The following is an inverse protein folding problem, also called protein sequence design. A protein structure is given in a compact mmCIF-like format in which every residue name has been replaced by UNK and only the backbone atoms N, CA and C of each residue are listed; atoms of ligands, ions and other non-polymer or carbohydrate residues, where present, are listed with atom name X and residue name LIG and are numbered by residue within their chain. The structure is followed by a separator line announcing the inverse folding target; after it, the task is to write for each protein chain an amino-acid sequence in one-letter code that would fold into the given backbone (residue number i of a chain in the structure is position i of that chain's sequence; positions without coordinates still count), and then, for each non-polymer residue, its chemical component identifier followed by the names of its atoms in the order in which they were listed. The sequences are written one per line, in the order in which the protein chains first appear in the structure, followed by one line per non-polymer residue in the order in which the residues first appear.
data_IF_252999926023
#
_entry.id   IF_252999926023
#
_cell.length_a   1.000
_cell.length_b   1.000
_cell.length_c   1.000
_cell.angle_alpha   90.00
_cell.angle_beta   90.00
_cell.angle_gamma   90.00
#
_symmetry.space_group_name_H-M   'P 1'
#
loop_
_entity.id
_entity.type
_entity.pdbx_description
1 polymer ?
#
# COMPACT_ATOMS: atom_id res chain seq x y z
N UNK A 1 -10.16 4.25 1.03
CA UNK A 1 -11.30 3.82 0.29
C UNK A 1 -10.42 2.74 -0.18
N UNK A 2 -10.76 1.60 -1.11
CA UNK A 2 -9.82 1.09 -2.41
C UNK A 2 -10.25 1.64 -3.67
N UNK A 3 -9.21 2.95 -4.46
CA UNK A 3 -10.21 3.54 -5.25
C UNK A 3 -10.07 2.58 -6.67
N UNK A 4 -10.09 1.56 -7.06
CA UNK A 4 -10.01 0.76 -8.01
C UNK A 4 -11.49 1.10 -8.72
N UNK A 5 -12.33 0.19 -8.09
CA UNK A 5 -13.73 0.27 -8.48
C UNK A 5 -14.58 1.56 -9.23
N UNK A 6 -14.15 2.58 -8.38
CA UNK A 6 -14.57 4.08 -8.59
C UNK A 6 -13.95 4.58 -10.09
N UNK A 7 -12.79 4.52 -9.99
CA UNK A 7 -11.78 4.46 -11.12
C UNK A 7 -12.30 4.34 -12.67
N UNK A 8 -13.04 2.92 -12.45
CA UNK A 8 -13.55 2.34 -13.83
C UNK A 8 -14.94 3.37 -14.02
N UNK A 9 -16.01 3.44 -13.18
CA UNK A 9 -17.02 4.40 -13.43
C UNK A 9 -16.48 6.05 -14.19
N UNK A 10 -15.40 6.06 -13.64
CA UNK A 10 -14.98 7.56 -14.26
C UNK A 10 -13.80 7.42 -15.64
N UNK A 11 -13.58 6.60 -16.02
CA UNK A 11 -12.52 6.10 -16.90
C UNK A 11 -11.42 6.04 -16.68
N UNK A 12 -11.43 6.22 -15.31
CA UNK A 12 -9.58 6.89 -14.85
C UNK A 12 -8.93 5.43 -14.48
N UNK A 13 -9.15 4.46 -14.57
CA UNK A 13 -8.67 3.13 -14.74
C UNK A 13 -7.62 2.52 -15.88
N UNK A 14 -6.17 3.03 -15.73
CA UNK A 14 -5.67 2.29 -16.98
C UNK A 14 -5.61 0.85 -16.88
N UNK A 15 -6.46 -0.33 -17.76
CA UNK A 15 -6.14 -1.28 -17.27
C UNK A 15 -4.74 -2.29 -17.06
N UNK A 16 -3.31 -1.28 -18.04
CA UNK A 16 -2.22 -1.72 -17.96
C UNK A 16 -1.45 -1.76 -15.96
N UNK A 17 -2.26 -1.07 -15.30
CA UNK A 17 -1.79 -0.60 -14.32
C UNK A 17 -1.82 -1.97 -13.15
N UNK A 18 -2.88 -2.51 -13.84
CA UNK A 18 -3.38 -3.85 -13.09
C UNK A 18 -3.11 -5.27 -13.57
N UNK A 19 -2.55 -5.70 -14.76
CA UNK A 19 -2.74 -6.39 -15.65
C UNK A 19 -1.27 -7.35 -15.27
N UNK A 20 -0.25 -6.58 -14.47
CA UNK A 20 0.96 -7.56 -14.39
C UNK A 20 1.19 -7.69 -12.62
N UNK A 21 0.02 -7.06 -11.89
CA UNK A 21 0.44 -7.28 -10.73
C UNK A 21 -0.17 -8.46 -10.21
N UNK A 22 0.34 -9.03 -9.19
CA UNK A 22 -0.06 -10.06 -8.40
C UNK A 22 0.26 -10.04 -6.75
N UNK A 23 -0.88 -10.50 -6.25
CA UNK A 23 -1.31 -10.84 -4.85
C UNK A 23 0.74 -11.05 -3.94
N UNK A 24 -0.12 -10.80 -2.57
CA UNK A 24 0.98 -12.13 -1.72
C UNK A 24 1.64 -12.73 -1.79
N UNK A 25 0.79 -14.35 -2.21
CA UNK A 25 0.93 -15.21 -2.72
C UNK A 25 1.17 -15.61 -4.51
N UNK A 26 1.38 -14.52 -4.72
CA UNK A 26 1.56 -14.87 -6.47
C UNK A 26 0.11 -14.82 -7.60
N UNK A 27 -0.71 -14.89 -6.91
CA UNK A 27 -1.87 -14.77 -7.92
C UNK A 27 -2.05 -13.71 -9.24
N UNK A 28 -2.74 -13.63 -9.95
CA UNK A 28 -2.37 -12.72 -10.96
C UNK A 28 -3.89 -12.30 -10.87
N UNK A 29 -3.51 -10.86 -10.37
CA UNK A 29 -5.23 -9.90 -10.73
C UNK A 29 -6.21 -10.31 -11.87
N UNK A 30 -5.84 -10.64 -12.93
CA UNK A 30 -6.55 -10.89 -14.38
C UNK A 30 -6.94 -12.21 -14.02
N UNK A 31 -6.21 -12.97 -13.65
CA UNK A 31 -6.57 -14.49 -13.33
C UNK A 31 -7.68 -14.35 -12.19
N UNK A 32 -7.48 -13.92 -10.85
CA UNK A 32 -8.68 -13.73 -9.73
C UNK A 32 -9.94 -13.00 -10.37
N UNK A 33 -9.91 -11.76 -11.37
CA UNK A 33 -11.23 -11.21 -11.93
C UNK A 33 -12.02 -12.17 -12.95
N UNK A 34 -10.75 -12.50 -13.72
CA UNK A 34 -11.57 -13.47 -14.45
C UNK A 34 -12.68 -14.85 -13.95
N UNK A 35 -11.88 -15.43 -12.32
CA UNK A 35 -12.20 -16.47 -11.25
C UNK A 35 -14.10 -15.87 -10.39
N UNK A 36 -13.61 -14.67 -10.91
CA UNK A 36 -15.36 -14.06 -10.10
C UNK A 36 -15.93 -13.65 -11.26
N UNK A 37 -15.90 -14.19 -12.39
CA UNK A 37 -16.44 -13.83 -14.06
C UNK A 37 -16.46 -12.27 -14.61
N UNK A 38 -15.59 -11.55 -13.91
CA UNK A 38 -15.19 -10.32 -14.80
C UNK A 38 -14.00 -10.44 -15.80
N UNK A 39 -14.10 -9.58 -17.01
CA UNK A 39 -12.75 -9.69 -17.90
C UNK A 39 -11.77 -8.14 -17.85
N UNK A 40 -11.06 -8.28 -17.45
CA UNK A 40 -10.35 -6.88 -17.69
C UNK A 40 -10.56 -6.64 -18.84
N UNK A 41 -10.76 -5.10 -19.41
CA UNK A 41 -11.22 -4.15 -20.12
C UNK A 41 -9.83 -4.44 -20.69
N UNK A 42 -9.99 -3.91 -22.88
CA UNK A 42 -8.38 -3.77 -23.40
C UNK A 42 -8.41 -2.41 -22.95
N UNK A 43 -8.95 -1.76 -22.71
CA UNK A 43 -8.71 0.16 -22.50
C UNK A 43 -9.79 0.58 -21.00
N UNK A 44 -9.34 1.54 -20.83
CA UNK A 44 -10.28 2.49 -20.14
C UNK A 44 -11.79 2.48 -19.98
N UNK A 45 -12.25 2.47 -19.43
CA UNK A 45 -13.85 2.35 -19.49
C UNK A 45 -15.16 3.80 -19.94
N UNK A 46 -16.14 3.87 -21.15
CA UNK A 46 -16.56 5.39 -20.89
C UNK A 46 -16.63 5.63 -19.24
N UNK A 47 -16.73 7.27 -19.40
CA UNK A 47 -16.53 7.76 -17.79
C UNK A 47 -18.59 7.51 -17.74
N UNK A 48 -18.92 7.42 -16.70
CA UNK A 48 -20.53 7.99 -16.51
C UNK A 48 -20.78 9.19 -16.70
N UNK A 49 -21.63 10.09 -17.60
CA UNK A 49 -22.41 11.06 -17.33
C UNK A 49 -23.46 11.46 -16.60
N UNK A 50 -24.23 10.19 -16.14
CA UNK A 50 -25.66 10.94 -15.45
C UNK A 50 -25.56 10.79 -13.79
N UNK A 51 -24.65 10.75 -13.28
CA UNK A 51 -24.50 10.77 -11.93
C UNK A 51 -24.64 12.22 -11.47
N UNK A 52 -25.38 12.08 -10.94
CA UNK A 52 -25.82 14.37 -10.10
C UNK A 52 -25.10 14.30 -8.89
N UNK A 53 -25.16 13.50 -8.26
CA UNK A 53 -24.83 13.12 -6.58
C UNK A 53 -23.97 11.61 -6.43
N UNK A 54 -23.46 11.97 -5.57
CA UNK A 54 -23.25 10.63 -4.66
C UNK A 54 -22.79 10.79 -3.16
N UNK A 55 -23.27 9.87 -2.54
CA UNK A 55 -23.34 9.89 -1.22
C UNK A 55 -23.16 8.58 -0.51
N UNK A 56 -21.85 8.73 0.65
CA UNK A 56 -21.46 7.44 0.82
C UNK A 56 -21.52 6.90 2.50
N UNK A 57 -22.50 6.63 2.97
CA UNK A 57 -22.24 6.22 4.40
C UNK A 57 -21.14 5.05 4.57
N UNK A 58 -20.70 5.38 5.75
CA UNK A 58 -19.40 4.89 6.28
C UNK A 58 -19.32 5.18 7.90
N UNK A 59 -18.83 3.80 8.21
CA UNK A 59 -18.22 4.00 9.60
C UNK A 59 -17.22 5.05 10.08
N UNK A 60 -16.97 5.35 11.13
CA UNK A 60 -16.05 6.46 11.40
C UNK A 60 -14.37 5.80 11.24
N UNK A 61 -14.19 4.56 11.49
CA UNK A 61 -13.08 4.01 12.02
C UNK A 61 -11.66 4.59 12.76
N UNK A 62 -11.94 5.75 13.45
CA UNK A 62 -11.30 6.54 14.56
C UNK A 62 -12.43 6.21 15.80
N UNK A 63 -12.49 7.07 16.46
CA UNK A 63 -12.88 7.13 18.28
C UNK A 63 -13.37 8.32 18.14
N UNK A 64 -13.43 9.15 17.35
CA UNK A 64 -13.76 11.01 17.66
C UNK A 64 -15.14 10.68 17.89
N UNK A 65 -15.86 10.55 17.46
CA UNK A 65 -17.16 10.53 17.37
C UNK A 65 -17.84 9.55 18.60
N UNK A 66 -17.22 8.84 18.77
CA UNK A 66 -17.41 7.88 20.48
C UNK A 66 -17.10 8.83 21.27
N UNK A 67 -15.44 9.12 21.37
CA UNK A 67 -14.71 10.23 22.62
C UNK A 67 -15.77 11.69 22.82
N UNK A 68 -16.87 12.11 21.42
CA UNK A 68 -17.14 12.87 21.58
C UNK A 68 -18.68 13.45 21.64
N UNK A 69 -19.18 11.86 22.04
CA UNK A 69 -20.44 11.39 22.29
C UNK A 69 -21.48 11.95 21.07
N UNK A 70 -20.94 11.69 19.99
CA UNK A 70 -21.77 12.29 18.69
C UNK A 70 -22.16 11.34 17.90
N UNK A 71 -23.60 11.29 17.54
CA UNK A 71 -24.25 9.61 17.02
C UNK A 71 -23.81 9.78 15.11
N UNK A 72 -23.55 11.16 14.39
CA UNK A 72 -23.16 11.16 13.47
C UNK A 72 -22.21 12.72 13.22
N UNK A 73 -21.67 12.12 12.00
CA UNK A 73 -19.96 13.05 11.90
C UNK A 73 -20.76 13.59 10.39
N UNK A 74 -20.38 14.90 10.17
CA UNK A 74 -20.37 15.52 8.90
C UNK A 74 -18.90 15.41 7.89
N UNK A 75 -18.62 14.55 7.30
CA UNK A 75 -17.35 14.79 6.59
C UNK A 75 -16.92 15.99 5.49
N UNK A 76 -16.37 16.89 5.67
CA UNK A 76 -15.92 18.05 5.10
C UNK A 76 -14.56 17.82 4.01
N UNK A 77 -13.83 16.56 4.59
CA UNK A 77 -12.10 16.33 3.63
C UNK A 77 -12.45 15.00 3.98
N UNK A 78 -11.23 14.66 3.03
CA UNK A 78 -10.86 13.08 2.98
C UNK A 78 -9.47 13.20 2.74
N UNK A 79 -8.96 12.54 3.46
CA UNK A 79 -7.38 12.86 3.61
C UNK A 79 -6.10 12.32 2.38
N UNK A 80 -5.19 12.90 2.02
CA UNK A 80 -4.73 12.35 0.86
C UNK A 80 -3.89 11.36 1.23
N UNK A 81 -3.50 10.45 0.45
CA UNK A 81 -2.98 9.10 0.97
C UNK A 81 -1.94 9.11 -0.14
N UNK A 82 -0.35 8.77 0.30
CA UNK A 82 0.35 7.36 -0.38
C UNK A 82 0.70 6.49 -0.16
N UNK A 83 1.23 5.55 -1.13
CA UNK A 83 1.57 4.34 -0.70
C UNK A 83 2.73 4.23 -1.09
N UNK A 84 3.87 3.68 -0.93
CA UNK A 84 4.80 3.39 -1.21
C UNK A 84 5.87 1.71 -0.83
N UNK A 85 6.03 1.06 -2.13
CA UNK A 85 7.29 -0.40 -1.99
C UNK A 85 8.72 0.34 -2.08
N UNK A 86 8.94 0.09 -1.07
CA UNK A 86 10.71 -0.03 -0.77
C UNK A 86 11.18 -1.09 -0.66
N UNK A 87 12.04 -1.78 -1.65
CA UNK A 87 12.68 -2.34 -2.22
C UNK A 87 14.35 -1.99 -1.11
N UNK A 88 14.81 -2.76 -0.64
CA UNK A 88 16.54 -2.45 0.40
C UNK A 88 17.33 -3.89 -0.17
N UNK A 89 18.48 -3.97 -1.10
CA UNK A 89 19.39 -4.60 -1.42
C UNK A 89 20.47 -4.68 -0.28
N UNK A 90 20.67 -5.63 0.39
CA UNK A 90 21.97 -5.98 1.21
C UNK A 90 22.58 -7.22 1.27
N UNK A 91 23.48 -7.29 1.90
CA UNK A 91 24.20 -8.78 1.76
C UNK A 91 23.71 -9.86 2.99
N UNK A 92 23.63 -11.01 2.72
CA UNK A 92 22.81 -12.05 3.57
C UNK A 92 24.38 -12.84 4.03
N UNK A 93 24.79 -12.78 5.52
CA UNK A 93 25.92 -12.73 5.89
C UNK A 93 25.97 -13.78 6.88
N UNK A 94 26.66 -14.27 7.62
CA UNK A 94 26.67 -14.99 8.77
C UNK A 94 26.70 -14.63 10.09
N UNK A 95 25.78 -14.32 10.33
CA UNK A 95 25.21 -13.65 11.83
C UNK A 95 26.57 -13.30 13.27
N UNK A 96 26.98 -14.56 12.93
CA UNK A 96 28.02 -15.15 14.34
C UNK A 96 29.70 -14.61 13.92
N UNK A 97 29.65 -14.35 12.88
CA UNK A 97 31.08 -14.79 11.95
C UNK A 97 31.56 -13.30 10.99
N UNK A 98 30.50 -13.25 10.86
CA UNK A 98 30.50 -11.08 9.85
C UNK A 98 30.49 -9.88 11.00
N UNK A 99 31.90 -9.36 11.22
CA UNK A 99 31.78 -8.14 12.11
C UNK A 99 30.56 -7.29 11.89
N UNK A 100 30.56 -6.77 12.65
CA UNK A 100 29.42 -5.57 12.39
C UNK A 100 29.53 -4.31 11.46
N UNK A 101 31.50 -3.78 10.95
CA UNK A 101 31.69 -3.02 9.97
C UNK A 101 31.93 -3.66 8.89
N UNK A 102 31.16 -4.74 8.58
CA UNK A 102 31.11 -5.39 7.47
C UNK A 102 29.56 -5.93 7.00
N UNK A 103 28.73 -5.37 7.96
CA UNK A 103 27.20 -5.51 7.65
C UNK A 103 27.19 -4.71 6.60
N UNK A 104 26.19 -5.07 5.81
CA UNK A 104 24.92 -4.54 4.78
C UNK A 104 23.45 -4.92 5.22
N UNK A 105 23.52 -4.86 6.61
CA UNK A 105 22.02 -4.80 6.92
C UNK A 105 20.95 -4.46 6.65
N UNK A 106 19.76 -5.09 6.24
CA UNK A 106 18.62 -4.40 5.56
C UNK A 106 17.43 -4.39 6.63
N UNK A 107 17.10 -5.15 7.80
CA UNK A 107 16.73 -4.70 8.63
C UNK A 107 16.99 -3.91 9.74
N UNK A 108 18.20 -3.59 9.32
CA UNK A 108 18.94 -2.25 10.51
C UNK A 108 18.67 -1.06 9.52
N UNK A 109 18.86 -0.92 8.62
CA UNK A 109 18.76 0.23 7.60
C UNK A 109 16.99 0.33 6.68
N UNK A 110 15.96 -0.55 7.57
CA UNK A 110 14.72 -0.39 7.67
C UNK A 110 14.29 0.28 9.17
N UNK A 111 14.83 -0.15 9.60
CA UNK A 111 14.21 0.19 11.41
C UNK A 111 14.81 1.61 11.46
N UNK A 112 16.21 2.04 10.56
CA UNK A 112 16.31 3.49 10.81
C UNK A 112 15.36 4.13 10.14
N UNK A 113 15.57 4.32 8.79
CA UNK A 113 14.16 4.38 8.25
C UNK A 113 12.30 5.16 8.76
N UNK A 114 12.11 3.70 9.61
CA UNK A 114 11.00 3.76 9.87
C UNK A 114 10.53 4.85 11.29
N UNK A 115 12.25 4.38 12.34
CA UNK A 115 11.94 5.00 13.51
C UNK A 115 12.22 6.89 13.36
N UNK A 116 12.82 7.22 11.93
CA UNK A 116 13.29 8.42 11.78
C UNK A 116 11.97 8.81 10.76
N UNK A 117 11.08 8.49 10.55
CA UNK A 117 9.86 8.47 9.21
C UNK A 117 8.83 9.49 10.28
N UNK A 118 8.60 7.84 11.08
CA UNK A 118 7.71 8.45 12.29
C UNK A 118 8.20 9.74 13.38
N UNK A 119 9.23 9.37 13.82
CA UNK A 119 9.32 10.79 14.62
C UNK A 119 8.90 12.03 13.34
N UNK A 120 9.34 12.11 12.54
CA UNK A 120 9.37 13.50 11.56
C UNK A 120 7.80 13.49 11.79
N UNK A 121 6.93 12.44 11.25
CA UNK A 121 5.83 12.55 11.58
C UNK A 121 4.58 13.53 12.66
N UNK A 122 5.45 12.54 13.67
CA UNK A 122 5.15 13.39 14.90
C UNK A 122 5.45 14.67 15.11
N UNK A 123 6.30 15.35 14.33
CA UNK A 123 6.80 16.68 14.76
C UNK A 123 6.21 17.49 13.54
N UNK A 124 5.12 16.72 12.42
CA UNK A 124 4.47 17.74 11.50
C UNK A 124 3.11 18.08 12.16
N UNK A 125 2.53 17.51 13.06
CA UNK A 125 1.05 17.59 13.91
C UNK A 125 0.30 16.61 13.88
N UNK A 126 -0.80 16.89 14.27
CA UNK A 126 -1.67 15.91 14.36
C UNK A 126 -2.91 15.39 13.57
N UNK A 127 -2.69 16.14 11.95
CA UNK A 127 -3.36 15.56 10.52
C UNK A 127 -2.21 15.07 9.85
N UNK A 128 -0.54 14.45 10.13
CA UNK A 128 0.05 13.63 9.32
C UNK A 128 -0.08 11.72 10.01
N UNK A 129 -0.95 11.11 9.24
CA UNK A 129 -0.27 10.01 9.42
C UNK A 129 0.61 9.21 8.56
N UNK A 130 1.36 8.71 9.77
CA UNK A 130 2.05 7.82 8.81
C UNK A 130 2.35 6.03 9.52
N UNK A 131 1.54 5.13 8.48
CA UNK A 131 1.96 3.52 8.87
C UNK A 131 2.16 3.03 8.15
N UNK A 132 3.13 2.20 8.90
CA UNK A 132 3.62 0.87 8.33
C UNK A 132 2.92 0.22 8.28
N UNK A 133 2.79 -0.47 7.19
CA UNK A 133 1.59 -1.83 6.77
C UNK A 133 2.39 -3.13 7.10
N UNK A 134 3.68 -3.41 5.92
CA UNK A 134 3.88 -4.69 6.08
C UNK A 134 5.19 -4.26 6.08
N UNK A 135 6.30 -5.20 6.59
CA UNK A 135 7.45 -5.48 6.15
C UNK A 135 8.01 -6.92 5.34
N UNK A 136 8.86 -7.63 5.27
CA UNK A 136 9.31 -8.68 4.67
C UNK A 136 11.06 -8.91 4.42
N UNK A 137 11.83 -9.01 4.87
CA UNK A 137 12.80 -9.70 5.22
C UNK A 137 13.46 -10.77 4.15
N UNK A 138 13.60 -11.26 2.94
CA UNK A 138 13.88 -12.54 2.26
C UNK A 138 15.52 -12.47 2.01
N UNK A 139 16.02 -13.42 2.03
CA UNK A 139 17.80 -13.72 1.53
C UNK A 139 17.23 -13.85 0.16
N UNK A 140 18.52 -13.33 -0.66
CA UNK A 140 18.67 -13.88 -1.82
C UNK A 140 19.17 -14.46 -2.11
N UNK A 141 19.19 -15.94 -2.27
CA UNK A 141 19.88 -16.88 -2.25
C UNK A 141 19.92 -16.64 -4.07
N UNK A 142 21.46 -16.09 -4.35
CA UNK A 142 21.87 -16.33 -5.41
C UNK A 142 22.52 -18.08 -5.66
N UNK A 143 22.24 -18.52 -7.00
CA UNK A 143 22.58 -19.62 -7.27
C UNK A 143 24.37 -19.23 -7.29
N UNK A 144 25.25 -19.62 -6.51
CA UNK A 144 26.39 -19.88 -6.71
C UNK A 144 26.78 -21.10 -7.40
N UNK A 145 27.00 -19.96 -8.18
CA UNK A 145 27.26 -21.29 -9.74
C UNK A 145 28.92 -22.20 -9.43
N UNK A 146 28.72 -23.29 -8.92
CA UNK A 146 29.46 -24.43 -9.36
C UNK A 146 30.73 -24.02 -10.64
N UNK A 147 31.93 -23.78 -9.88
CA UNK A 147 33.12 -23.32 -11.12
C UNK A 147 34.56 -23.94 -10.57
#
# INVERSE_FOLDING_TARGET
MSSGAVKNIFGLANPDDVRNIYDAKGNSFVDAMKACGFTLPNAPLTPRQDIKAFVELHIEQGCVLESNGQSIGVVNAIVGQRRYTVTLNGESNHAGTTPMGYRRDTVYAFSRICHQSIEKAKNMGRSAGSDLWQSRAAPEYGECGAG
#
